data_IF_667460691444
#
_entry.id   IF_667460691444
#
_cell.length_a   1.000
_cell.length_b   1.000
_cell.length_c   1.000
_cell.angle_alpha   90.00
_cell.angle_beta   90.00
_cell.angle_gamma   90.00
#
_symmetry.space_group_name_H-M   'P 1'
#
loop_
_entity.id
_entity.type
_entity.pdbx_description
1 polymer ?
#
# COMPACT_ATOMS: atom_id res chain seq x y z
N UNK A 1 -3.98 43.55 9.10
CA UNK A 1 -2.62 42.57 9.29
C UNK A 1 -2.94 42.11 8.29
N UNK A 2 -2.06 41.70 7.72
CA UNK A 2 -2.36 40.00 6.70
C UNK A 2 -1.48 39.00 7.56
N UNK A 3 -1.05 38.82 8.46
CA UNK A 3 -0.93 37.86 9.53
C UNK A 3 -1.90 37.26 10.47
N UNK A 4 -2.79 37.86 9.84
CA UNK A 4 -4.06 37.43 11.33
C UNK A 4 -4.37 35.90 11.14
N UNK A 5 -5.60 35.73 11.47
CA UNK A 5 -6.25 33.85 11.28
C UNK A 5 -5.10 33.65 10.11
N UNK A 6 -5.97 33.74 8.84
CA UNK A 6 -5.09 32.86 8.32
C UNK A 6 -4.11 32.33 7.77
N UNK A 7 -3.40 33.61 8.14
CA UNK A 7 -1.54 33.01 8.02
C UNK A 7 -1.28 32.30 9.37
N UNK A 8 -1.68 32.74 10.61
CA UNK A 8 -1.13 31.30 12.03
C UNK A 8 -1.99 30.36 11.39
N UNK A 9 -3.27 29.95 10.67
CA UNK A 9 -4.16 28.84 10.34
C UNK A 9 -2.97 27.85 9.53
N UNK A 10 -2.39 28.47 8.64
CA UNK A 10 -1.68 27.97 7.50
C UNK A 10 -0.35 27.52 8.62
N UNK A 11 0.19 28.60 9.59
CA UNK A 11 1.10 28.39 10.22
C UNK A 11 1.23 26.60 11.19
N UNK A 12 0.09 27.12 12.08
CA UNK A 12 -0.31 25.27 12.82
C UNK A 12 -0.43 24.18 11.44
N UNK A 13 -0.83 24.18 10.29
CA UNK A 13 -1.07 23.38 9.60
C UNK A 13 0.32 22.47 9.11
N UNK A 14 1.16 23.78 8.76
CA UNK A 14 2.55 23.40 8.27
C UNK A 14 3.04 23.36 9.62
N UNK A 15 2.99 23.20 10.63
CA UNK A 15 3.41 23.28 11.91
C UNK A 15 3.46 21.55 11.94
N UNK A 16 2.29 20.95 11.80
CA UNK A 16 1.60 19.26 12.15
C UNK A 16 2.32 18.97 10.90
N UNK A 17 1.92 19.37 9.74
CA UNK A 17 2.61 18.68 8.48
C UNK A 17 3.92 18.01 8.92
N UNK A 18 5.32 19.06 9.56
CA UNK A 18 6.17 19.06 9.53
C UNK A 18 6.43 18.15 10.98
N UNK A 19 5.79 18.03 11.94
CA UNK A 19 5.68 16.85 12.86
C UNK A 19 5.45 15.91 12.42
N UNK A 20 4.67 15.69 11.71
CA UNK A 20 4.17 14.81 11.43
C UNK A 20 5.65 13.85 9.92
N UNK A 21 5.76 14.84 9.37
CA UNK A 21 7.32 14.31 8.37
C UNK A 21 8.33 13.58 9.06
N UNK A 22 8.50 14.38 10.14
CA UNK A 22 9.31 14.47 11.18
C UNK A 22 9.65 13.06 11.73
N UNK A 23 8.19 12.61 12.44
CA UNK A 23 8.15 11.62 12.83
C UNK A 23 8.32 10.17 11.76
N UNK A 24 7.32 10.73 10.68
CA UNK A 24 7.75 9.39 9.72
C UNK A 24 8.99 9.21 9.66
N UNK A 25 9.84 10.58 8.98
CA UNK A 25 11.28 10.51 8.68
C UNK A 25 11.90 10.19 10.02
N UNK A 26 11.86 10.43 11.32
CA UNK A 26 12.62 9.53 11.63
C UNK A 26 12.68 8.62 11.63
N UNK A 27 11.59 7.28 11.11
CA UNK A 27 11.51 5.86 11.53
C UNK A 27 11.56 6.07 9.97
N UNK A 28 11.60 6.59 8.74
CA UNK A 28 12.41 6.39 7.73
C UNK A 28 13.88 6.12 7.55
N UNK A 29 14.45 7.54 8.17
CA UNK A 29 15.86 7.29 9.11
C UNK A 29 16.39 6.33 9.31
N UNK A 30 15.83 5.22 9.92
CA UNK A 30 16.01 4.57 10.97
C UNK A 30 16.13 3.11 9.92
N UNK A 31 15.83 2.95 8.76
CA UNK A 31 15.70 2.16 7.40
C UNK A 31 16.80 2.03 7.05
N UNK A 32 17.55 1.37 6.77
CA UNK A 32 19.03 1.09 5.90
C UNK A 32 18.45 0.97 4.15
N UNK A 33 19.58 0.87 3.51
CA UNK A 33 19.74 1.51 2.33
C UNK A 33 19.13 -0.21 1.94
N UNK A 34 19.83 -1.04 2.35
CA UNK A 34 19.46 -2.96 2.03
C UNK A 34 17.91 -2.81 3.00
N UNK A 35 17.34 -2.31 3.50
CA UNK A 35 15.95 -2.17 4.01
C UNK A 35 15.22 -1.79 3.02
N UNK A 36 15.46 -0.74 2.50
CA UNK A 36 14.18 0.33 1.97
C UNK A 36 14.59 -0.26 0.23
N UNK A 37 16.02 -0.80 -0.12
CA UNK A 37 15.84 -2.05 -1.25
C UNK A 37 14.68 -3.05 -1.31
N UNK A 38 14.81 -3.48 -0.43
CA UNK A 38 14.07 -4.98 0.61
C UNK A 38 12.68 -4.96 0.14
N UNK A 39 12.48 -3.49 0.58
CA UNK A 39 10.83 -3.05 0.58
C UNK A 39 10.27 -2.49 -0.67
N UNK A 40 11.60 -2.17 -1.56
CA UNK A 40 11.13 -1.41 -2.86
C UNK A 40 10.66 -3.10 -3.71
N UNK A 41 11.50 -3.87 -3.42
CA UNK A 41 10.89 -5.59 -4.13
C UNK A 41 10.06 -6.43 -3.79
N UNK A 42 9.65 -6.17 -2.27
CA UNK A 42 8.38 -6.03 -2.06
C UNK A 42 7.27 -5.81 -2.39
N UNK A 43 7.03 -4.40 -2.49
CA UNK A 43 6.46 -3.88 -3.94
C UNK A 43 5.93 -3.92 -5.20
N UNK A 44 7.04 -3.93 -6.05
CA UNK A 44 7.14 -4.61 -6.78
C UNK A 44 6.86 -6.30 -7.28
N UNK A 45 7.08 -6.71 -6.39
CA UNK A 45 6.66 -8.03 -6.50
C UNK A 45 5.22 -8.67 -6.58
N UNK A 46 4.07 -7.58 -5.54
CA UNK A 46 3.21 -7.45 -4.88
C UNK A 46 2.46 -6.68 -6.19
N UNK A 47 2.98 -5.78 -6.73
CA UNK A 47 2.57 -5.25 -7.81
C UNK A 47 2.08 -6.17 -9.24
N UNK A 48 3.34 -7.00 -9.22
CA UNK A 48 3.03 -7.82 -10.60
C UNK A 48 1.81 -9.33 -10.27
N UNK A 49 2.00 -9.20 -8.63
CA UNK A 49 1.11 -10.43 -8.37
C UNK A 49 -0.59 -10.29 -8.68
N UNK A 50 -0.50 -8.94 -8.32
CA UNK A 50 -1.83 -8.30 -8.68
C UNK A 50 -2.44 -8.46 -9.95
N UNK A 51 -1.25 -7.64 -10.71
CA UNK A 51 -1.44 -8.08 -12.38
C UNK A 51 -1.83 -9.29 -13.21
N UNK A 52 -1.09 -10.15 -12.55
CA UNK A 52 -1.30 -11.60 -12.81
C UNK A 52 -2.35 -11.56 -12.38
N UNK A 53 -3.12 -11.82 -11.03
CA UNK A 53 -3.88 -12.37 -10.60
C UNK A 53 -5.42 -11.57 -11.47
N UNK A 54 -5.20 -10.32 -11.52
CA UNK A 54 -6.50 -9.47 -12.77
C UNK A 54 -6.47 -10.12 -14.04
N UNK A 55 -5.47 -10.31 -14.57
CA UNK A 55 -5.61 -11.53 -16.14
C UNK A 55 -5.94 -12.80 -15.98
N UNK A 56 -5.92 -13.18 -14.93
CA UNK A 56 -6.36 -14.68 -14.36
C UNK A 56 -8.19 -14.17 -14.30
N UNK A 57 -8.03 -13.56 -13.54
CA UNK A 57 -9.68 -13.37 -13.23
C UNK A 57 -10.44 -13.24 -14.22
N UNK A 58 -10.44 -11.84 -15.10
CA UNK A 58 -11.03 -11.26 -16.49
C UNK A 58 -10.89 -12.43 -17.19
N UNK A 59 -10.23 -13.34 -17.12
CA UNK A 59 -9.82 -14.46 -18.27
C UNK A 59 -10.93 -15.62 -18.19
N UNK A 60 -11.44 -15.71 -16.57
CA UNK A 60 -12.29 -16.66 -16.12
C UNK A 60 -13.40 -15.83 -15.76
N UNK A 61 -13.65 -14.77 -15.86
CA UNK A 61 -14.66 -14.20 -16.08
C UNK A 61 -15.40 -14.20 -17.38
N UNK A 62 -14.49 -13.66 -18.59
CA UNK A 62 -14.71 -14.09 -19.83
C UNK A 62 -15.45 -15.29 -19.99
N UNK A 63 -14.88 -16.07 -20.07
CA UNK A 63 -15.07 -17.36 -20.46
C UNK A 63 -16.00 -18.23 -19.66
N UNK A 64 -16.81 -17.31 -18.54
CA UNK A 64 -17.44 -18.36 -17.76
C UNK A 64 -19.27 -17.40 -17.89
N UNK A 65 -19.99 -18.29 -18.21
CA UNK A 65 -21.53 -17.81 -18.60
C UNK A 65 -22.62 -17.71 -17.07
N UNK A 66 -21.96 -18.44 -16.52
CA UNK A 66 -23.17 -18.69 -15.30
C UNK A 66 -23.31 -17.46 -14.07
N UNK A 67 -24.32 -16.98 -14.01
CA UNK A 67 -24.22 -15.80 -13.39
C UNK A 67 -23.70 -15.90 -11.81
N UNK A 68 -24.20 -17.40 -11.09
CA UNK A 68 -23.69 -17.32 -10.10
C UNK A 68 -22.41 -18.13 -9.78
N UNK A 69 -22.12 -19.13 -10.98
CA UNK A 69 -20.08 -18.69 -10.29
C UNK A 69 -19.51 -17.65 -11.29
N UNK A 70 -19.79 -16.67 -11.64
CA UNK A 70 -19.16 -15.43 -11.82
C UNK A 70 -19.13 -14.59 -10.82
N UNK A 71 -20.28 -14.87 -9.99
CA UNK A 71 -20.08 -14.41 -8.65
C UNK A 71 -19.06 -14.87 -7.74
N UNK A 72 -19.04 -16.36 -7.75
CA UNK A 72 -18.05 -16.75 -7.04
C UNK A 72 -16.30 -16.50 -7.29
N UNK A 73 -16.20 -16.03 -8.82
CA UNK A 73 -14.86 -15.42 -8.96
C UNK A 73 -14.90 -14.24 -8.59
N UNK A 74 -15.84 -13.63 -8.50
CA UNK A 74 -15.62 -12.38 -8.01
C UNK A 74 -15.22 -12.59 -6.45
N UNK A 75 -15.52 -13.14 -5.59
CA UNK A 75 -15.61 -13.63 -4.32
C UNK A 75 -13.83 -14.14 -4.22
N UNK A 76 -13.64 -14.71 -5.48
CA UNK A 76 -12.37 -15.94 -5.14
C UNK A 76 -11.71 -14.52 -5.49
N UNK A 77 -11.35 -13.49 -6.34
CA UNK A 77 -10.81 -12.55 -6.45
C UNK A 77 -10.08 -11.80 -5.44
N UNK A 78 -11.64 -10.75 -4.95
CA UNK A 78 -11.35 -10.18 -3.73
C UNK A 78 -10.85 -10.78 -2.48
N UNK A 79 -10.95 -12.40 -2.46
CA UNK A 79 -10.27 -12.95 -1.42
C UNK A 79 -8.32 -12.88 -1.80
N UNK A 80 -8.72 -13.23 -2.97
CA UNK A 80 -6.61 -12.97 -3.79
C UNK A 80 -5.93 -11.97 -3.36
N UNK A 81 -6.54 -11.05 -3.59
CA UNK A 81 -6.32 -9.74 -3.54
C UNK A 81 -5.92 -8.95 -2.29
N UNK A 82 -6.62 -9.71 -1.53
CA UNK A 82 -6.78 -9.14 0.04
C UNK A 82 -5.65 -9.96 0.80
N UNK A 83 -5.88 -11.68 0.16
CA UNK A 83 -4.36 -12.37 1.01
C UNK A 83 -2.79 -11.34 0.42
N UNK A 84 -3.11 -10.75 -0.58
CA UNK A 84 -1.43 -10.82 -1.49
C UNK A 84 -1.58 -9.54 -0.71
N UNK A 85 -2.48 -8.41 -0.26
CA UNK A 85 -1.90 -7.27 0.04
C UNK A 85 -1.41 -7.84 1.81
N UNK A 86 -2.42 -8.57 2.76
CA UNK A 86 -1.70 -9.53 3.74
C UNK A 86 -0.41 -9.64 3.71
N UNK A 87 0.05 -10.50 2.75
CA UNK A 87 1.71 -11.10 2.58
C UNK A 87 2.47 -9.53 2.05
N UNK A 88 2.27 -8.58 1.61
CA UNK A 88 3.15 -7.20 1.25
C UNK A 88 3.18 -7.02 2.59
N UNK A 89 2.03 -7.05 3.16
CA UNK A 89 2.33 -6.21 4.66
C UNK A 89 3.28 -6.85 5.48
N UNK A 90 3.16 -7.75 5.70
CA UNK A 90 3.78 -9.19 6.90
C UNK A 90 5.12 -8.91 6.18
N UNK A 91 5.70 -8.78 4.61
CA UNK A 91 6.90 -8.90 3.98
C UNK A 91 7.20 -7.76 4.76
N UNK A 92 6.94 -6.23 4.63
CA UNK A 92 7.05 -5.01 5.22
C UNK A 92 7.42 -4.86 6.36
N UNK A 93 6.33 -5.42 7.11
CA UNK A 93 6.70 -5.64 8.64
C UNK A 93 7.93 -6.29 8.65
N UNK A 94 8.42 -7.37 8.34
CA UNK A 94 9.54 -8.33 8.49
C UNK A 94 11.00 -7.45 8.04
N UNK A 95 10.69 -6.70 6.73
CA UNK A 95 11.96 -6.24 5.96
C UNK A 95 12.44 -4.90 7.25
N UNK A 96 11.06 -4.26 7.53
CA UNK A 96 11.24 -2.87 8.57
C UNK A 96 11.70 -3.37 10.07
N UNK A 97 11.60 -4.43 10.37
CA UNK A 97 11.68 -4.82 11.56
C UNK A 97 13.37 -5.57 11.69
N UNK A 98 13.92 -4.44 12.62
CA UNK A 98 15.56 -4.42 12.42
C UNK A 98 15.87 -5.40 13.33
N UNK A 99 16.37 -6.53 13.46
CA UNK A 99 17.19 -6.80 13.83
C UNK A 99 17.91 -8.70 14.27
#
# INVERSE_FOLDING_TARGET
MPEGPPKSAIEIAMAKLAQQDAESGVERRSLSATQKDAIAVVRRDYEAKVAECRILHESRRLAELDPAARETLEEEYRRDLARLASFRDKKIAAATSDD
#
